data_IF_822824189157
#
_entry.id   IF_822824189157
#
_cell.length_a   1.000
_cell.length_b   1.000
_cell.length_c   1.000
_cell.angle_alpha   90.00
_cell.angle_beta   90.00
_cell.angle_gamma   90.00
#
_symmetry.space_group_name_H-M   'P 1'
#
loop_
_entity.id
_entity.type
_entity.pdbx_description
1 polymer ?
#
# COMPACT_ATOMS: atom_id res chain seq x y z
N UNK A 1 14.32 -20.77 4.07
CA UNK A 1 13.66 -19.46 4.59
C UNK A 1 12.61 -19.00 3.80
N UNK A 2 12.62 -18.30 2.70
CA UNK A 2 11.46 -17.96 1.68
C UNK A 2 10.40 -18.74 2.13
N UNK A 3 10.81 -19.89 1.07
CA UNK A 3 9.82 -21.62 0.41
C UNK A 3 9.27 -21.60 1.93
N UNK A 4 9.73 -21.41 2.86
CA UNK A 4 8.38 -21.98 4.14
C UNK A 4 7.30 -20.62 4.16
N UNK A 5 7.94 -19.33 4.15
CA UNK A 5 7.12 -18.38 4.74
C UNK A 5 5.80 -18.25 3.80
N UNK A 6 6.55 -18.49 2.16
CA UNK A 6 5.56 -18.36 0.93
C UNK A 6 4.57 -19.52 1.02
N UNK A 7 4.51 -20.40 1.58
CA UNK A 7 3.68 -21.90 2.15
C UNK A 7 2.54 -21.22 2.89
N UNK A 8 3.17 -20.45 4.29
CA UNK A 8 3.08 -20.12 5.30
C UNK A 8 1.87 -18.96 4.61
N UNK A 9 2.15 -17.86 3.74
CA UNK A 9 1.41 -16.88 3.30
C UNK A 9 0.34 -17.45 2.63
N UNK A 10 0.22 -18.51 1.44
CA UNK A 10 -0.63 -18.86 0.94
C UNK A 10 -1.88 -19.81 1.57
N UNK A 11 -1.94 -20.11 3.26
CA UNK A 11 -2.81 -20.53 4.34
C UNK A 11 -3.38 -19.14 4.89
N UNK A 12 -2.81 -17.83 4.74
CA UNK A 12 -3.34 -16.49 5.45
C UNK A 12 -4.82 -16.25 4.66
N UNK A 13 -5.86 -15.68 5.05
CA UNK A 13 -6.73 -14.75 4.31
C UNK A 13 -6.42 -13.33 3.68
N UNK A 14 -5.53 -13.11 2.77
CA UNK A 14 -4.74 -12.25 2.26
C UNK A 14 -4.93 -12.40 0.68
N UNK A 15 -5.47 -11.99 -0.15
CA UNK A 15 -5.07 -11.65 -1.37
C UNK A 15 -4.02 -11.14 -1.98
N UNK A 16 -2.38 -11.76 -3.13
CA UNK A 16 -1.60 -10.95 -3.22
C UNK A 16 -2.26 -10.55 -4.49
N UNK A 17 -1.82 -9.35 -4.60
CA UNK A 17 -1.61 -8.31 -6.16
C UNK A 17 -0.45 -8.02 -6.53
N UNK A 18 -0.30 -8.51 -7.82
CA UNK A 18 0.51 -8.31 -8.82
C UNK A 18 0.78 -6.39 -8.89
N UNK A 19 2.34 -6.19 -9.10
CA UNK A 19 3.06 -4.81 -9.53
C UNK A 19 2.77 -4.55 -10.92
N UNK A 20 1.35 -4.48 -11.58
CA UNK A 20 1.37 -4.41 -12.59
C UNK A 20 1.83 -2.99 -13.40
N UNK A 21 1.83 -2.58 -14.62
CA UNK A 21 2.61 -1.36 -14.94
C UNK A 21 1.51 -0.36 -14.85
N UNK A 22 0.10 -0.38 -14.70
CA UNK A 22 -0.83 0.31 -14.07
C UNK A 22 -0.35 0.73 -13.37
N UNK A 23 -0.20 0.08 -11.94
CA UNK A 23 -0.56 -0.02 -10.67
C UNK A 23 0.81 1.01 -10.77
N UNK A 24 2.31 0.52 -11.03
CA UNK A 24 3.37 1.65 -11.03
C UNK A 24 3.30 2.64 -11.39
N UNK A 25 2.74 3.03 -12.70
CA UNK A 25 2.33 4.20 -13.32
C UNK A 25 1.74 4.97 -11.81
N UNK A 26 0.91 4.73 -11.28
CA UNK A 26 0.00 5.33 -10.37
C UNK A 26 0.43 5.47 -8.77
N UNK A 27 1.44 4.15 -8.88
CA UNK A 27 2.47 4.75 -7.38
C UNK A 27 3.82 5.59 -7.48
N UNK A 28 4.12 5.69 -9.32
CA UNK A 28 5.40 6.39 -9.86
C UNK A 28 4.56 8.02 -9.46
N UNK A 29 3.75 8.39 -9.76
CA UNK A 29 2.52 9.59 -9.48
C UNK A 29 2.35 9.70 -8.22
N UNK A 30 2.35 9.39 -7.35
CA UNK A 30 1.97 9.56 -6.04
C UNK A 30 3.82 9.28 -5.82
N UNK A 31 4.50 8.94 -5.54
CA UNK A 31 5.87 9.18 -5.45
C UNK A 31 6.34 10.31 -5.81
N UNK A 32 6.21 10.77 -7.00
CA UNK A 32 6.42 12.58 -7.11
C UNK A 32 6.02 13.42 -6.71
N UNK A 33 4.18 13.23 -6.42
CA UNK A 33 3.93 14.39 -5.97
C UNK A 33 3.81 14.49 -4.28
N UNK A 34 3.93 13.48 -3.59
CA UNK A 34 4.28 13.29 -2.10
C UNK A 34 5.68 12.88 -2.08
N UNK A 35 6.57 12.99 -2.08
CA UNK A 35 8.05 12.49 -2.17
C UNK A 35 7.92 10.77 -1.11
N UNK A 36 7.06 10.04 -1.48
CA UNK A 36 7.11 9.06 -0.52
C UNK A 36 7.96 7.93 -0.86
N UNK A 37 8.09 7.18 -0.38
CA UNK A 37 9.12 5.59 -0.56
C UNK A 37 8.31 4.67 -1.27
N UNK A 38 9.04 3.87 -1.99
CA UNK A 38 8.50 2.55 -3.16
C UNK A 38 7.61 2.49 -2.55
N UNK A 39 7.75 1.67 -1.65
CA UNK A 39 6.76 0.91 -0.65
C UNK A 39 5.73 1.76 -0.25
N UNK A 40 5.24 2.48 -0.08
CA UNK A 40 4.22 3.43 0.53
C UNK A 40 3.62 3.93 -0.68
N UNK A 41 4.11 4.08 -1.99
CA UNK A 41 3.66 4.26 -3.16
C UNK A 41 2.80 3.56 -3.51
N UNK A 42 3.25 2.32 -3.18
CA UNK A 42 2.77 1.64 -4.27
C UNK A 42 1.20 1.10 -2.67
N UNK A 43 1.56 0.60 -1.58
CA UNK A 43 0.74 1.10 -0.96
C UNK A 43 -0.59 1.61 -1.43
N UNK A 44 -0.29 2.93 -1.55
CA UNK A 44 -1.51 4.10 -1.88
C UNK A 44 -2.38 4.03 -3.35
N UNK A 45 -1.58 3.87 -4.31
CA UNK A 45 -1.66 3.07 -5.63
C UNK A 45 -2.84 2.12 -5.39
N UNK A 46 -2.49 0.96 -4.77
CA UNK A 46 -3.14 -0.29 -4.58
C UNK A 46 -4.57 -0.16 -3.63
N UNK A 47 -4.60 0.60 -2.58
CA UNK A 47 -5.62 1.05 -1.75
C UNK A 47 -6.38 1.99 -2.48
N UNK A 48 -5.93 3.22 -3.56
CA UNK A 48 -6.84 3.92 -4.40
C UNK A 48 -7.29 2.66 -5.57
N UNK A 49 -6.68 1.98 -6.28
CA UNK A 49 -7.19 1.07 -6.96
C UNK A 49 -8.25 0.32 -6.73
N UNK A 50 -8.24 -0.55 -5.36
CA UNK A 50 -8.84 -1.37 -4.73
C UNK A 50 -10.46 -0.59 -3.97
N UNK A 51 -9.92 0.77 -4.03
CA UNK A 51 -10.97 1.85 -3.67
C UNK A 51 -11.06 0.79 -1.91
N UNK A 52 -10.44 0.36 -1.34
CA UNK A 52 -10.16 0.19 -0.15
C UNK A 52 -9.05 0.99 0.95
N UNK A 53 -9.19 1.08 2.19
CA UNK A 53 -8.73 1.58 3.43
C UNK A 53 -7.43 1.05 3.51
N UNK A 54 -6.70 2.29 3.46
CA UNK A 54 -4.56 1.74 3.86
C UNK A 54 -4.80 1.57 5.48
N UNK A 55 -4.37 0.79 6.23
CA UNK A 55 -4.17 0.88 7.01
C UNK A 55 -2.78 1.19 7.86
N UNK A 56 -2.33 1.57 8.20
CA UNK A 56 -1.01 2.38 8.41
C UNK A 56 -0.86 3.15 9.70
N UNK A 57 0.75 3.42 10.22
CA UNK A 57 0.96 4.25 11.62
C UNK A 57 1.90 5.30 11.08
N UNK A 58 2.43 5.36 9.93
CA UNK A 58 3.12 5.66 9.40
C UNK A 58 2.54 7.65 8.72
N UNK A 59 2.83 8.67 9.37
CA UNK A 59 2.93 9.73 9.28
C UNK A 59 3.12 10.12 7.43
N UNK A 60 3.94 9.16 7.00
CA UNK A 60 3.68 9.92 5.64
C UNK A 60 2.54 10.07 4.77
N UNK A 61 2.16 9.08 5.58
CA UNK A 61 0.71 9.05 4.46
C UNK A 61 -0.37 10.11 4.91
N UNK A 62 -0.18 11.02 5.91
CA UNK A 62 -0.91 12.33 6.28
C UNK A 62 -1.34 13.26 4.60
N UNK A 63 -0.29 13.33 4.00
CA UNK A 63 -0.48 14.12 2.72
C UNK A 63 -1.50 13.61 1.54
N UNK A 64 -1.55 11.52 1.91
CA UNK A 64 -2.52 10.88 0.85
C UNK A 64 -3.92 11.04 1.74
N UNK A 65 -4.14 11.40 2.60
CA UNK A 65 -5.50 11.69 3.32
C UNK A 65 -6.82 12.07 2.42
N UNK A 66 -6.36 13.24 1.57
CA UNK A 66 -7.35 13.58 0.44
C UNK A 66 -7.25 12.99 -0.72
N UNK A 67 -6.72 11.85 -0.78
CA UNK A 67 -6.83 10.58 -2.23
C UNK A 67 -6.90 9.54 -2.16
N UNK A 68 -7.01 9.04 -0.62
CA UNK A 68 -7.27 7.95 -0.55
C UNK A 68 -7.58 7.55 0.71
N UNK A 69 -8.54 6.85 1.69
CA UNK A 69 -8.79 6.60 2.86
C UNK A 69 -7.73 5.87 3.61
N UNK A 70 -7.57 6.18 4.84
CA UNK A 70 -7.02 5.85 5.50
C UNK A 70 -7.04 5.57 7.29
N UNK A 71 -7.08 4.32 7.55
CA UNK A 71 -7.36 3.67 9.08
C UNK A 71 -5.73 4.12 9.55
N UNK A 72 -6.02 4.81 10.09
CA UNK A 72 -4.84 5.01 11.04
C UNK A 72 -4.41 4.13 12.75
N UNK A 73 -3.49 3.36 12.50
CA UNK A 73 -3.09 2.17 13.53
C UNK A 73 -2.02 2.45 14.23
N UNK A 74 -2.32 2.92 15.85
CA UNK A 74 -1.34 3.44 16.77
C UNK A 74 -1.35 4.59 17.08
N UNK A 75 -2.82 4.75 17.78
CA UNK A 75 -2.57 5.44 19.20
C UNK A 75 -3.40 4.95 20.15
N UNK A 76 -2.09 4.38 21.38
CA UNK A 76 -2.61 3.75 22.46
C UNK A 76 -1.51 3.32 23.37
#
# INVERSE_FOLDING_TARGET
>A
AWATIASELQAAPIDFHSADRALADTAADFKARFKLSLADAFAAALAKEKKAELVTGDPEFKALEKEIKINWVGCG
#
